data_IF_348391973055
#
_entry.id   IF_348391973055
#
_cell.length_a   1.000
_cell.length_b   1.000
_cell.length_c   1.000
_cell.angle_alpha   90.00
_cell.angle_beta   90.00
_cell.angle_gamma   90.00
#
_symmetry.space_group_name_H-M   'P 1'
#
loop_
_entity.id
_entity.type
_entity.pdbx_description
1 polymer ?
#
# COMPACT_ATOMS: atom_id res chain seq x y z
N UNK A 1 -14.67 2.48 17.22
CA UNK A 1 -12.87 2.64 16.55
C UNK A 1 -13.27 3.41 15.12
N UNK A 2 -12.22 4.79 15.47
CA UNK A 2 -12.61 6.08 14.27
C UNK A 2 -11.65 5.70 13.16
N UNK A 3 -12.27 6.71 12.46
CA UNK A 3 -11.77 6.30 10.60
C UNK A 3 -10.28 6.75 10.69
N UNK A 4 -10.12 7.64 11.91
CA UNK A 4 -8.42 7.91 12.13
C UNK A 4 -7.49 6.75 12.43
N UNK A 5 -8.08 5.58 13.29
CA UNK A 5 -7.27 4.50 13.17
C UNK A 5 -7.33 3.57 12.22
N UNK A 6 -8.15 3.26 11.24
CA UNK A 6 -8.61 2.00 10.37
C UNK A 6 -7.21 3.17 8.94
N UNK A 7 -7.28 4.67 8.81
CA UNK A 7 -6.00 5.50 8.00
C UNK A 7 -4.59 5.21 8.32
N UNK A 8 -4.68 5.27 9.87
CA UNK A 8 -3.17 5.05 10.05
C UNK A 8 -2.79 3.82 10.02
N UNK A 9 -3.37 2.76 10.04
CA UNK A 9 -3.32 0.95 9.96
C UNK A 9 -2.56 0.93 8.25
N UNK A 10 -4.02 1.60 7.20
CA UNK A 10 -3.56 1.52 6.17
C UNK A 10 -2.44 2.09 5.82
N UNK A 11 -2.28 3.81 6.17
CA UNK A 11 -0.89 4.01 5.44
C UNK A 11 0.33 3.20 6.42
N UNK A 12 0.33 2.70 7.55
CA UNK A 12 1.43 1.53 8.09
C UNK A 12 1.75 0.67 6.58
N UNK A 13 0.37 -0.11 6.33
CA UNK A 13 0.35 -1.55 5.47
C UNK A 13 1.38 -1.04 4.41
N UNK A 14 1.14 0.46 3.68
CA UNK A 14 1.12 0.90 2.64
C UNK A 14 2.93 0.82 2.61
N UNK A 15 3.31 1.86 3.84
CA UNK A 15 4.53 1.72 4.10
C UNK A 15 5.53 0.41 4.44
N UNK A 16 4.80 -0.55 4.87
CA UNK A 16 5.56 -2.38 5.01
C UNK A 16 5.81 -2.21 3.46
N UNK A 17 4.65 -2.14 2.27
CA UNK A 17 4.86 -2.55 1.29
C UNK A 17 6.26 -1.99 0.27
N UNK A 18 5.88 -0.76 0.50
CA UNK A 18 7.10 0.03 -0.05
C UNK A 18 8.46 -0.48 0.23
N UNK A 19 8.75 -0.75 1.56
CA UNK A 19 10.27 -1.75 2.15
C UNK A 19 10.36 -3.02 1.37
N UNK A 20 9.29 -3.63 1.34
CA UNK A 20 9.29 -4.96 0.49
C UNK A 20 9.48 -4.61 -1.19
N UNK A 21 8.65 -3.86 -1.69
CA UNK A 21 8.67 -3.53 -2.96
C UNK A 21 10.22 -3.11 -3.22
N UNK A 22 11.24 -2.37 -2.09
CA UNK A 22 12.28 -1.57 -2.02
C UNK A 22 13.74 -2.51 -2.24
N UNK A 23 13.35 -4.03 -1.22
CA UNK A 23 14.32 -4.53 -0.72
C UNK A 23 14.25 -6.27 -2.29
N UNK A 24 12.96 -6.21 -2.74
CA UNK A 24 12.27 -7.21 -4.19
C UNK A 24 13.46 -6.31 -5.00
N UNK A 25 13.20 -4.93 -5.31
CA UNK A 25 14.03 -4.32 -6.33
C UNK A 25 15.64 -4.41 -6.15
N UNK A 26 15.84 -4.08 -5.26
CA UNK A 26 17.19 -4.42 -4.64
C UNK A 26 17.82 -5.73 -4.55
N UNK A 27 17.04 -7.01 -4.83
CA UNK A 27 17.54 -8.17 -5.39
C UNK A 27 17.73 -8.89 -6.94
N UNK A 28 18.96 -9.10 -7.43
CA UNK A 28 18.59 -9.44 -8.32
C UNK A 28 17.84 -10.53 -9.21
N UNK A 29 17.62 -11.26 -8.47
CA UNK A 29 16.94 -12.82 -8.47
C UNK A 29 15.28 -12.55 -7.93
N UNK A 30 14.79 -11.37 -7.64
CA UNK A 30 13.46 -11.76 -7.25
C UNK A 30 12.56 -11.21 -8.47
N UNK A 31 12.02 -12.48 -8.38
CA UNK A 31 10.83 -13.03 -9.17
C UNK A 31 9.62 -11.45 -9.65
N UNK A 32 9.81 -10.78 -10.46
CA UNK A 32 9.07 -9.97 -10.88
C UNK A 32 7.49 -10.16 -10.92
N UNK A 33 6.97 -11.45 -11.19
CA UNK A 33 5.44 -11.75 -11.07
C UNK A 33 5.36 -11.37 -9.47
N UNK A 34 6.36 -11.78 -8.62
CA UNK A 34 6.02 -10.89 -7.01
C UNK A 34 6.35 -9.45 -7.16
N UNK A 35 6.86 -8.98 -7.34
CA UNK A 35 6.60 -7.52 -7.46
C UNK A 35 5.56 -6.83 -7.80
N UNK A 36 5.46 -7.47 -9.16
CA UNK A 36 3.95 -6.95 -9.87
C UNK A 36 3.11 -7.41 -8.73
N UNK A 37 2.84 -8.18 -8.35
CA UNK A 37 1.39 -8.25 -7.17
C UNK A 37 1.61 -7.22 -6.05
N UNK A 38 3.15 -7.33 -5.64
CA UNK A 38 3.48 -6.23 -4.24
C UNK A 38 2.56 -4.93 -4.88
N UNK A 39 3.38 -4.14 -6.64
CA UNK A 39 2.87 -3.27 -6.85
C UNK A 39 1.27 -2.85 -7.06
N UNK A 40 0.94 -3.98 -7.75
CA UNK A 40 -0.56 -3.81 -7.51
C UNK A 40 -1.23 -3.73 -6.10
N UNK A 41 -0.90 -4.04 -4.56
CA UNK A 41 -1.29 -4.22 -3.45
C UNK A 41 -0.83 -2.23 -2.81
N UNK A 42 -0.01 -2.22 -3.52
CA UNK A 42 0.66 -0.98 -2.75
C UNK A 42 -0.58 0.12 -3.52
N UNK A 43 -0.75 -0.44 -4.34
CA UNK A 43 -2.05 0.84 -5.55
C UNK A 43 -3.48 0.23 -5.17
N UNK A 44 -3.82 -0.45 -4.91
CA UNK A 44 -4.79 -0.96 -3.85
C UNK A 44 -4.73 -0.65 -2.55
N UNK A 45 -4.28 -0.42 -1.95
CA UNK A 45 -3.92 0.32 -0.67
C UNK A 45 -4.32 1.47 -0.91
N UNK A 46 -3.59 2.43 -1.82
CA UNK A 46 -3.06 3.52 -1.97
C UNK A 46 -4.68 4.16 -2.25
N UNK A 47 -5.31 3.42 -3.23
CA UNK A 47 -6.72 4.03 -3.47
C UNK A 47 -7.79 3.94 -2.61
N UNK A 48 -7.49 2.99 -1.26
CA UNK A 48 -8.63 2.82 -0.40
C UNK A 48 -8.11 3.92 0.87
N UNK A 49 -7.48 3.97 0.87
CA UNK A 49 -6.69 5.19 1.75
C UNK A 49 -7.18 6.58 0.83
N UNK A 50 -7.01 6.53 -0.47
CA UNK A 50 -7.61 8.21 -1.07
C UNK A 50 -9.11 8.11 -0.88
N UNK A 51 -9.81 6.56 -0.82
CA UNK A 51 -11.56 6.82 -0.86
C UNK A 51 -11.72 7.21 0.65
N UNK A 52 -11.12 6.87 1.33
CA UNK A 52 -11.21 6.89 3.10
C UNK A 52 -10.71 8.19 3.28
N UNK A 53 -9.72 8.82 2.43
CA UNK A 53 -9.38 10.33 2.82
C UNK A 53 -10.47 11.26 1.89
N UNK A 54 -10.75 10.98 0.75
CA UNK A 54 -11.35 11.23 0.04
C UNK A 54 -13.06 11.86 0.56
N UNK A 55 -13.29 13.23 1.13
CA UNK A 55 -14.65 13.40 1.84
C UNK A 55 -15.80 12.82 1.61
N UNK A 56 -16.53 11.72 1.60
CA UNK A 56 -18.06 12.09 1.02
C UNK A 56 -18.48 13.27 0.81
N UNK A 57 -18.23 14.12 -0.08
CA UNK A 57 -19.51 15.45 -0.01
C UNK A 57 -20.84 15.00 -0.45
N UNK A 58 -21.18 14.77 0.94
CA UNK A 58 -22.61 14.64 0.83
C UNK A 58 -23.35 15.99 1.73
#
# INVERSE_FOLDING_TARGET
MSLASHLAELERKHGDLERQIDEALNQPSFDTIELTKLKRRKLALKDEIRKLQAPTQH
#
